data_IF_879582757556
#
_entry.id   IF_879582757556
#
_cell.length_a   1.000
_cell.length_b   1.000
_cell.length_c   1.000
_cell.angle_alpha   90.00
_cell.angle_beta   90.00
_cell.angle_gamma   90.00
#
_symmetry.space_group_name_H-M   'P 1'
#
loop_
_entity.id
_entity.type
_entity.pdbx_description
1 polymer ?
#
# COMPACT_ATOMS: atom_id res chain seq x y z
N UNK A 1 16.85 39.78 19.34
CA UNK A 1 15.98 38.26 18.85
C UNK A 1 15.80 37.26 19.88
N UNK A 2 14.63 37.21 20.16
CA UNK A 2 14.32 36.37 21.12
C UNK A 2 13.90 35.03 20.63
N UNK A 3 14.93 33.99 21.05
CA UNK A 3 15.20 33.17 20.73
C UNK A 3 14.00 31.83 22.23
N UNK A 4 13.10 31.17 21.64
CA UNK A 4 12.37 30.20 22.75
C UNK A 4 12.64 28.87 21.95
N UNK A 5 13.05 27.65 22.91
CA UNK A 5 12.77 26.30 22.16
C UNK A 5 11.78 25.45 23.46
N UNK A 6 10.76 24.84 22.93
CA UNK A 6 10.37 23.88 23.84
C UNK A 6 11.31 22.41 23.21
N UNK A 7 11.34 21.57 24.26
CA UNK A 7 11.73 20.15 24.51
C UNK A 7 10.75 19.39 25.25
N UNK A 8 9.88 18.23 24.85
CA UNK A 8 8.92 17.97 25.09
C UNK A 8 7.97 18.88 25.69
N UNK A 9 7.61 19.77 24.92
CA UNK A 9 6.55 20.66 25.58
C UNK A 9 7.04 21.63 26.75
N UNK A 10 8.30 21.28 26.96
CA UNK A 10 8.86 22.15 28.61
C UNK A 10 10.07 23.32 27.70
N UNK A 11 9.96 24.56 28.16
CA UNK A 11 10.72 25.37 27.62
C UNK A 11 12.28 25.51 28.48
N UNK A 12 12.60 25.10 27.49
CA UNK A 12 14.01 25.24 27.98
C UNK A 12 14.87 26.35 28.14
N UNK A 13 16.16 26.44 29.05
CA UNK A 13 16.47 27.78 29.02
C UNK A 13 17.78 28.17 27.84
N UNK A 14 17.75 29.03 27.24
CA UNK A 14 18.53 29.37 25.76
C UNK A 14 19.54 30.84 26.32
N UNK A 15 20.05 30.94 25.62
CA UNK A 15 20.80 32.31 25.94
C UNK A 15 20.00 33.29 25.30
N UNK A 16 20.46 34.33 25.69
CA UNK A 16 19.95 35.77 24.69
C UNK A 16 20.49 36.27 23.50
N UNK A 17 21.67 35.57 23.19
CA UNK A 17 22.38 35.96 21.80
C UNK A 17 22.95 34.40 21.04
N UNK A 18 21.67 34.01 21.30
CA UNK A 18 22.27 32.48 20.34
C UNK A 18 21.81 32.17 19.08
N UNK A 19 22.70 32.96 18.42
CA UNK A 19 22.75 32.49 16.50
C UNK A 19 22.22 31.38 16.20
N UNK A 20 21.04 31.15 15.44
CA UNK A 20 20.48 30.14 14.76
C UNK A 20 20.25 29.95 13.73
N UNK A 21 21.16 29.48 12.64
CA UNK A 21 21.07 29.80 11.15
C UNK A 21 20.22 27.82 10.55
N UNK A 22 19.51 28.39 10.36
CA UNK A 22 18.51 27.35 9.53
C UNK A 22 18.76 27.32 8.15
N UNK A 23 19.24 25.29 7.67
CA UNK A 23 19.02 25.60 6.34
C UNK A 23 18.13 24.16 5.67
N UNK A 24 17.47 24.96 5.12
CA UNK A 24 16.18 24.47 4.27
C UNK A 24 17.06 23.84 2.83
N UNK A 25 16.32 21.86 2.92
CA UNK A 25 17.00 21.65 1.81
C UNK A 25 15.86 20.85 0.87
N UNK A 26 16.06 21.70 -0.74
CA UNK A 26 14.74 21.17 -1.13
C UNK A 26 15.34 19.51 -1.81
N UNK A 27 14.27 18.76 -1.39
CA UNK A 27 14.24 16.99 -1.81
C UNK A 27 13.95 16.99 -3.70
N UNK A 28 14.63 16.07 -4.28
CA UNK A 28 13.56 15.55 -5.53
C UNK A 28 13.12 14.03 -4.88
N UNK A 29 11.44 14.39 -5.59
CA UNK A 29 10.89 13.49 -5.33
C UNK A 29 10.76 12.35 -5.85
N UNK A 30 11.93 12.09 -7.23
CA UNK A 30 12.46 10.71 -7.54
C UNK A 30 13.62 10.00 -6.83
N UNK A 31 14.14 10.59 -6.30
CA UNK A 31 15.46 9.87 -5.10
C UNK A 31 14.90 10.08 -4.17
N UNK A 32 14.47 8.70 -4.06
CA UNK A 32 13.75 8.12 -2.31
C UNK A 32 15.22 7.90 -1.78
N UNK A 33 16.47 7.76 -1.97
CA UNK A 33 17.44 7.24 -1.47
C UNK A 33 18.35 8.27 -0.34
N UNK A 34 18.54 9.76 -1.32
CA UNK A 34 19.21 10.73 -0.45
C UNK A 34 18.43 11.91 -0.01
N UNK A 35 17.35 11.54 0.60
CA UNK A 35 16.66 12.36 1.43
C UNK A 35 17.28 13.21 2.50
N UNK A 36 17.10 14.28 2.39
CA UNK A 36 18.28 15.39 2.88
C UNK A 36 16.96 15.99 3.81
N UNK A 37 17.42 16.31 5.53
CA UNK A 37 16.52 16.92 6.70
C UNK A 37 16.63 18.34 6.36
N UNK A 38 16.26 19.00 6.79
CA UNK A 38 16.45 20.38 7.06
C UNK A 38 17.19 20.42 8.40
N UNK A 39 17.91 21.36 8.39
CA UNK A 39 18.75 21.29 9.93
C UNK A 39 19.36 22.85 10.64
N UNK A 40 19.58 22.95 11.98
CA UNK A 40 20.08 23.86 12.08
C UNK A 40 21.64 23.52 12.31
N UNK A 41 22.29 24.86 12.23
CA UNK A 41 23.86 24.45 12.83
C UNK A 41 23.31 24.42 14.54
N UNK A 42 25.27 23.86 14.99
CA UNK A 42 24.72 23.63 16.34
C UNK A 42 25.12 24.66 17.22
N UNK A 43 24.63 24.69 18.33
CA UNK A 43 24.26 25.74 19.34
C UNK A 43 24.06 25.32 20.23
N UNK A 44 24.92 26.01 21.70
CA UNK A 44 24.77 25.68 22.91
C UNK A 44 23.50 26.01 23.90
N UNK A 45 22.83 25.42 24.63
CA UNK A 45 22.02 25.69 25.69
C UNK A 45 23.17 25.89 27.41
N UNK A 46 22.71 26.27 27.99
CA UNK A 46 22.98 26.46 29.39
C UNK A 46 22.76 25.56 29.93
N UNK A 47 23.19 25.14 30.77
CA UNK A 47 23.17 23.72 31.86
C UNK A 47 22.14 24.52 33.42
N UNK A 48 21.10 24.72 33.10
CA UNK A 48 20.68 25.39 34.10
C UNK A 48 19.82 24.58 34.97
N UNK A 49 19.21 24.64 36.12
CA UNK A 49 18.94 23.48 37.14
C UNK A 49 17.06 23.17 36.40
N UNK A 50 16.90 24.01 35.40
CA UNK A 50 15.52 23.71 34.49
C UNK A 50 15.82 23.07 33.56
N UNK A 51 16.90 23.09 32.83
CA UNK A 51 17.48 22.11 31.97
C UNK A 51 17.92 21.07 32.59
N UNK A 52 18.23 20.86 33.31
CA UNK A 52 18.88 19.34 34.20
C UNK A 52 17.78 18.86 34.14
N UNK A 53 16.45 19.39 34.64
CA UNK A 53 15.70 18.34 34.84
C UNK A 53 14.68 18.36 33.94
N UNK A 54 14.69 18.52 32.93
CA UNK A 54 14.49 18.51 31.16
C UNK A 54 15.00 17.25 30.37
N UNK A 55 16.52 17.63 30.75
CA UNK A 55 16.84 16.56 30.17
C UNK A 55 17.31 15.24 30.91
N UNK A 56 16.79 14.91 32.38
CA UNK A 56 16.31 13.77 32.95
C UNK A 56 17.94 13.73 34.05
N UNK A 57 18.77 14.86 33.84
CA UNK A 57 19.94 14.38 34.90
C UNK A 57 20.86 14.53 33.58
N UNK A 58 20.77 14.93 32.47
CA UNK A 58 21.55 14.65 31.67
C UNK A 58 23.19 15.12 32.02
N UNK A 59 24.87 14.54 32.25
CA UNK A 59 25.36 15.00 32.78
C UNK A 59 25.90 15.28 33.82
N UNK A 60 24.88 14.92 35.11
CA UNK A 60 25.43 14.37 36.25
C UNK A 60 26.39 13.03 36.68
N UNK A 61 27.02 13.31 37.81
CA UNK A 61 27.54 12.29 38.10
C UNK A 61 27.04 11.18 39.09
N UNK A 62 26.57 10.24 38.14
CA UNK A 62 25.53 8.98 38.49
C UNK A 62 24.77 9.35 37.45
N UNK A 63 24.45 10.04 36.22
CA UNK A 63 23.29 10.21 34.99
C UNK A 63 23.08 8.92 34.44
N UNK A 64 21.98 8.72 34.50
CA UNK A 64 21.19 7.32 33.61
C UNK A 64 20.19 7.96 32.67
N UNK A 65 20.41 8.97 32.20
CA UNK A 65 19.63 9.50 31.33
C UNK A 65 19.55 9.19 29.91
N UNK A 66 18.54 8.55 29.31
CA UNK A 66 18.34 7.87 28.13
C UNK A 66 18.17 9.11 26.85
N UNK A 67 17.93 10.68 27.49
CA UNK A 67 17.55 11.66 26.35
C UNK A 67 18.64 11.74 25.26
N UNK A 68 20.04 12.00 25.18
CA UNK A 68 20.98 11.59 23.92
C UNK A 68 20.75 10.13 23.17
N UNK A 69 19.87 9.54 23.27
CA UNK A 69 19.50 8.09 22.62
C UNK A 69 18.37 8.37 21.88
N UNK A 70 17.54 8.90 22.67
CA UNK A 70 15.90 8.91 22.21
C UNK A 70 15.72 10.30 21.03
N UNK A 71 14.81 10.22 20.24
CA UNK A 71 13.97 11.30 19.50
C UNK A 71 13.21 12.42 20.38
N UNK A 72 13.78 13.23 20.99
CA UNK A 72 12.94 14.19 21.57
C UNK A 72 12.58 15.08 21.15
N UNK A 73 10.83 15.63 21.04
CA UNK A 73 10.29 16.72 20.48
C UNK A 73 10.95 17.63 20.70
N UNK A 74 10.91 18.80 20.04
CA UNK A 74 11.76 19.92 19.95
C UNK A 74 10.35 20.91 18.80
N UNK A 75 10.25 21.45 19.67
CA UNK A 75 9.72 23.02 18.85
C UNK A 75 10.29 24.34 18.75
N UNK A 76 10.61 25.14 17.81
CA UNK A 76 11.93 26.66 17.78
C UNK A 76 10.85 27.37 17.41
N UNK A 77 10.31 28.73 18.02
CA UNK A 77 10.56 30.45 17.69
C UNK A 77 11.50 31.26 17.84
N UNK A 78 11.52 32.06 16.97
CA UNK A 78 12.03 32.94 16.78
C UNK A 78 11.15 34.27 16.01
N UNK A 79 11.43 35.35 17.59
CA UNK A 79 11.16 36.70 17.76
C UNK A 79 9.37 36.30 17.83
N UNK A 80 8.88 35.08 18.29
CA UNK A 80 7.12 34.63 18.40
C UNK A 80 6.75 34.57 17.20
N UNK A 81 7.47 33.96 16.24
CA UNK A 81 7.12 33.05 15.06
C UNK A 81 7.45 31.60 15.52
N UNK A 82 6.84 30.38 15.11
CA UNK A 82 7.33 29.32 14.82
C UNK A 82 7.77 28.69 13.39
N UNK A 83 9.58 28.77 13.86
CA UNK A 83 10.55 28.05 12.58
C UNK A 83 10.00 26.66 12.71
N UNK A 84 10.13 25.77 14.10
CA UNK A 84 10.15 24.59 13.58
C UNK A 84 8.97 24.28 14.49
N UNK A 85 8.16 23.68 13.96
CA UNK A 85 6.75 23.02 14.93
C UNK A 85 6.89 22.06 15.36
N UNK A 86 7.68 20.72 14.61
CA UNK A 86 7.91 19.39 14.35
C UNK A 86 9.23 18.74 14.02
N UNK A 87 10.36 19.03 14.88
CA UNK A 87 11.32 18.90 14.73
C UNK A 87 12.18 17.77 15.98
N UNK A 88 13.35 17.53 15.49
CA UNK A 88 14.07 16.54 16.58
C UNK A 88 15.03 17.31 17.48
N UNK A 89 15.50 17.46 18.54
CA UNK A 89 16.51 17.85 19.22
C UNK A 89 17.83 16.66 19.52
N UNK A 90 19.12 16.67 18.73
CA UNK A 90 19.84 15.90 19.34
C UNK A 90 21.03 16.61 20.18
N UNK A 91 21.58 15.99 21.07
CA UNK A 91 22.54 16.27 21.74
C UNK A 91 23.67 15.44 21.37
N UNK A 92 24.90 16.56 21.01
CA UNK A 92 26.17 16.05 20.83
C UNK A 92 26.93 16.21 21.56
N UNK A 93 27.36 17.04 22.61
CA UNK A 93 28.22 16.71 23.67
C UNK A 93 27.81 17.42 24.74
N UNK A 94 27.94 17.05 25.69
CA UNK A 94 27.71 17.69 27.09
C UNK A 94 29.06 18.15 28.19
N UNK A 95 29.21 19.44 28.50
CA UNK A 95 29.71 19.52 29.19
C UNK A 95 29.48 19.98 30.13
N UNK A 96 30.41 20.93 31.47
CA UNK A 96 30.26 20.79 32.95
C UNK A 96 28.90 21.93 32.98
N UNK A 97 28.97 23.20 31.91
CA UNK A 97 28.11 23.86 31.99
C UNK A 97 27.16 24.32 30.24
N UNK A 98 27.39 23.10 29.67
CA UNK A 98 26.96 23.88 28.14
C UNK A 98 26.08 22.25 27.52
N UNK A 99 24.95 22.37 27.20
CA UNK A 99 24.87 21.10 25.82
C UNK A 99 24.79 22.11 24.64
N UNK A 100 25.91 21.20 23.91
CA UNK A 100 25.73 21.20 22.52
C UNK A 100 24.60 20.64 21.50
N UNK A 101 24.06 21.49 21.07
CA UNK A 101 22.73 20.74 20.11
C UNK A 101 22.52 21.14 19.04
N UNK A 102 21.82 20.40 18.28
CA UNK A 102 21.27 20.71 16.92
C UNK A 102 19.83 20.59 16.93
N UNK A 103 19.03 21.05 16.01
CA UNK A 103 17.87 20.35 15.43
C UNK A 103 17.47 20.07 13.97
N UNK A 104 17.03 18.76 13.47
CA UNK A 104 16.37 18.59 12.49
C UNK A 104 14.69 18.92 12.64
N UNK A 105 14.69 18.76 11.22
CA UNK A 105 12.76 18.86 10.64
C UNK A 105 12.60 18.95 9.90
N UNK A 106 11.50 18.84 9.18
CA UNK A 106 11.00 18.39 7.51
C UNK A 106 10.49 17.03 7.30
N UNK A 107 10.65 16.79 5.98
CA UNK A 107 10.34 15.85 5.66
C UNK A 107 10.38 14.52 6.22
N UNK A 108 12.05 14.89 6.88
CA UNK A 108 12.25 13.03 7.43
C UNK A 108 11.25 12.85 8.41
N UNK A 109 10.79 13.46 9.06
CA UNK A 109 10.04 13.45 10.09
C UNK A 109 8.58 12.20 9.42
N UNK A 110 8.29 12.82 8.67
CA UNK A 110 7.41 12.09 7.47
C UNK A 110 7.59 10.76 6.88
N UNK A 111 9.07 10.71 6.75
CA UNK A 111 9.53 9.07 6.68
C UNK A 111 9.73 8.59 7.34
N UNK A 112 10.03 9.16 8.42
CA UNK A 112 10.07 7.81 9.40
C UNK A 112 9.21 7.44 9.99
N UNK A 113 8.01 8.27 9.93
CA UNK A 113 6.94 8.03 10.06
C UNK A 113 6.48 6.68 9.67
N UNK A 114 6.62 6.52 8.17
CA UNK A 114 6.12 5.46 7.30
C UNK A 114 7.30 4.31 7.23
N UNK A 115 8.33 4.38 7.34
CA UNK A 115 9.13 3.22 6.78
C UNK A 115 9.16 1.80 7.26
N UNK A 116 8.22 2.12 8.46
CA UNK A 116 8.09 0.47 8.70
C UNK A 116 6.41 0.00 9.02
N UNK A 117 5.74 0.61 7.70
CA UNK A 117 4.49 0.76 7.75
C UNK A 117 4.20 0.33 6.35
N UNK A 118 2.89 -0.91 6.24
CA UNK A 118 2.36 -1.29 5.04
C UNK A 118 1.48 -0.20 4.68
N UNK A 119 0.74 -0.36 3.35
CA UNK A 119 -0.37 -0.05 2.74
C UNK A 119 -1.47 -0.80 3.13
N UNK A 120 -1.10 -2.12 4.03
CA UNK A 120 -2.60 -2.60 4.68
C UNK A 120 -2.82 -1.86 6.24
N UNK A 121 -1.54 -1.09 6.64
CA UNK A 121 -1.91 -0.72 7.95
C UNK A 121 -2.49 0.85 7.58
N UNK A 122 -3.01 1.49 6.86
CA UNK A 122 -3.80 2.56 6.43
C UNK A 122 -5.33 2.58 6.84
N UNK A 123 -6.27 1.06 6.90
CA UNK A 123 -7.37 1.45 6.88
C UNK A 123 -7.98 1.45 5.91
N UNK A 124 -7.78 1.09 4.44
CA UNK A 124 -8.11 1.29 3.38
C UNK A 124 -9.66 1.32 3.23
N UNK A 125 -10.34 2.26 2.49
CA UNK A 125 -11.74 1.78 2.49
C UNK A 125 -12.43 1.28 1.15
N UNK A 126 -11.58 0.61 0.55
CA UNK A 126 -11.73 0.14 -0.82
C UNK A 126 -12.04 -1.80 -0.95
N UNK A 127 -12.17 -2.04 0.52
CA UNK A 127 -12.42 -3.69 0.13
C UNK A 127 -14.16 -3.87 -0.11
N UNK A 128 -13.99 -4.55 -0.94
CA UNK A 128 -15.70 -5.08 -1.75
C UNK A 128 -15.43 -6.29 -2.58
N UNK A 129 -16.42 -6.71 -2.57
CA UNK A 129 -17.09 -7.97 -3.49
C UNK A 129 -16.80 -7.31 -5.22
N UNK A 130 -16.48 -8.83 -6.20
CA UNK A 130 -16.69 -8.48 -7.17
C UNK A 130 -17.89 -8.93 -7.62
N UNK A 131 -18.32 -7.75 -8.47
CA UNK A 131 -19.21 -8.03 -9.29
C UNK A 131 -20.18 -7.44 -10.21
N UNK A 132 -19.97 -7.50 -11.06
CA UNK A 132 -20.39 -7.39 -12.03
C UNK A 132 -21.45 -5.36 -12.25
N UNK A 133 -21.97 -5.25 -11.08
CA UNK A 133 -22.93 -3.98 -10.41
C UNK A 133 -21.41 -3.45 -10.03
N UNK A 134 -20.58 -4.02 -8.98
CA UNK A 134 -19.30 -3.08 -8.35
C UNK A 134 -18.66 -2.48 -9.28
N UNK A 135 -18.32 -3.50 -10.73
CA UNK A 135 -17.16 -3.49 -11.31
C UNK A 135 -18.05 -1.86 -12.07
N UNK A 136 -18.84 -1.92 -12.88
CA UNK A 136 -19.89 -0.81 -13.33
C UNK A 136 -19.26 0.75 -12.66
N UNK A 137 -19.95 0.45 -11.32
CA UNK A 137 -20.45 2.07 -9.96
C UNK A 137 -18.58 2.22 -9.70
N UNK A 138 -17.47 1.41 -10.14
CA UNK A 138 -16.24 1.88 -10.28
C UNK A 138 -15.73 3.14 -11.33
N UNK A 139 -16.48 2.99 -12.25
CA UNK A 139 -16.32 4.19 -13.18
C UNK A 139 -16.29 5.45 -12.52
N UNK A 140 -17.36 5.68 -11.31
CA UNK A 140 -17.43 7.01 -10.98
C UNK A 140 -17.14 7.15 -9.53
N UNK A 141 -16.75 6.17 -9.13
CA UNK A 141 -15.54 5.66 -7.83
C UNK A 141 -15.06 6.25 -7.38
N UNK A 142 -14.39 7.36 -6.18
CA UNK A 142 -13.35 8.02 -6.14
C UNK A 142 -11.88 7.18 -5.20
N UNK A 143 -12.13 6.13 -5.02
CA UNK A 143 -11.23 5.13 -4.19
C UNK A 143 -10.62 4.02 -5.14
N UNK A 144 -11.30 3.42 -5.61
CA UNK A 144 -11.52 2.33 -6.44
C UNK A 144 -11.54 2.55 -7.87
N UNK A 145 -10.79 1.91 -8.80
CA UNK A 145 -11.60 1.59 -10.62
C UNK A 145 -11.25 0.28 -11.07
N UNK A 146 -11.85 -0.14 -11.72
CA UNK A 146 -11.79 -1.59 -12.72
C UNK A 146 -11.41 -0.63 -14.56
N UNK A 147 -9.93 -0.86 -14.20
CA UNK A 147 -9.45 0.33 -15.47
C UNK A 147 -10.04 -0.90 -16.88
N UNK A 148 -10.87 -0.36 -17.70
CA UNK A 148 -11.04 -1.17 -18.70
C UNK A 148 -9.38 -1.41 -19.41
N UNK A 149 -8.91 -2.68 -19.28
CA UNK A 149 -7.56 -2.71 -19.65
C UNK A 149 -7.74 -4.64 -19.97
N UNK A 150 -6.80 -4.82 -21.19
CA UNK A 150 -6.46 -6.41 -21.62
C UNK A 150 -5.64 -6.69 -20.84
N UNK A 151 -5.91 -7.29 -19.54
CA UNK A 151 -5.04 -8.34 -18.53
C UNK A 151 -5.02 -9.29 -19.14
N UNK A 152 -4.61 -9.80 -20.08
CA UNK A 152 -4.57 -11.40 -20.57
C UNK A 152 -6.65 -11.89 -20.76
N UNK A 153 -7.32 -10.84 -21.09
CA UNK A 153 -8.22 -11.26 -21.06
C UNK A 153 -8.78 -12.00 -22.14
N UNK A 154 -9.72 -13.07 -22.18
CA UNK A 154 -10.58 -13.67 -23.03
C UNK A 154 -11.40 -12.45 -23.42
N UNK A 155 -11.58 -11.73 -24.43
CA UNK A 155 -12.06 -10.61 -25.12
C UNK A 155 -12.82 -11.38 -25.96
N UNK A 156 -14.30 -11.24 -25.98
CA UNK A 156 -14.86 -12.30 -26.62
C UNK A 156 -15.69 -10.84 -27.58
N UNK A 157 -15.08 -10.87 -28.50
CA UNK A 157 -15.67 -9.82 -29.75
C UNK A 157 -16.50 -10.79 -30.45
N UNK A 158 -17.93 -10.24 -30.41
CA UNK A 158 -19.11 -10.34 -31.05
C UNK A 158 -18.96 -9.48 -32.35
N UNK A 159 -19.39 -9.39 -33.73
CA UNK A 159 -19.45 -8.56 -34.55
C UNK A 159 -20.84 -7.27 -34.10
N UNK A 160 -20.37 -6.55 -33.65
CA UNK A 160 -21.52 -5.28 -33.20
C UNK A 160 -21.02 -4.99 -31.12
N UNK A 161 -21.01 -6.24 -30.73
CA UNK A 161 -20.24 -6.02 -29.18
C UNK A 161 -19.13 -6.79 -29.17
N UNK A 162 -18.48 -5.33 -27.78
CA UNK A 162 -17.56 -6.17 -27.07
C UNK A 162 -17.92 -6.01 -26.17
N UNK A 163 -17.76 -7.42 -25.76
CA UNK A 163 -18.19 -7.75 -24.08
C UNK A 163 -16.90 -8.30 -23.43
N UNK A 164 -16.64 -7.23 -22.12
CA UNK A 164 -15.85 -7.53 -21.30
C UNK A 164 -15.56 -8.68 -20.19
N UNK A 165 -15.07 -9.47 -20.30
CA UNK A 165 -15.18 -10.81 -18.97
C UNK A 165 -14.65 -9.78 -17.99
N UNK A 166 -15.25 -9.67 -17.08
CA UNK A 166 -14.69 -9.02 -15.20
C UNK A 166 -14.00 -9.55 -14.68
N UNK A 167 -13.77 -11.07 -14.71
CA UNK A 167 -13.35 -11.85 -13.99
C UNK A 167 -11.43 -11.84 -14.26
N UNK A 168 -11.01 -11.41 -15.62
CA UNK A 168 -9.98 -11.05 -15.43
C UNK A 168 -9.44 -9.67 -15.30
N UNK A 169 -10.59 -8.63 -15.01
CA UNK A 169 -10.46 -7.11 -14.48
C UNK A 169 -9.84 -7.21 -13.28
N UNK A 170 -8.69 -6.58 -12.88
CA UNK A 170 -8.22 -6.05 -11.36
C UNK A 170 -8.40 -4.92 -10.97
N UNK A 171 -8.53 -4.89 -9.88
CA UNK A 171 -9.11 -3.24 -9.21
C UNK A 171 -7.48 -2.63 -9.15
N UNK A 172 -8.08 -1.37 -9.38
CA UNK A 172 -6.63 -0.38 -8.84
C UNK A 172 -7.30 0.75 -8.19
N UNK A 173 -6.57 1.79 -7.02
CA UNK A 173 -6.72 2.87 -6.38
C UNK A 173 -5.93 3.12 -6.75
N UNK A 174 -6.99 4.81 -6.75
CA UNK A 174 -6.52 6.28 -6.67
C UNK A 174 -5.20 6.37 -5.94
N UNK A 175 -4.27 6.85 -6.71
CA UNK A 175 -3.13 6.98 -5.98
C UNK A 175 -3.41 8.40 -5.30
N UNK A 176 -4.26 9.57 -5.64
CA UNK A 176 -4.46 10.68 -4.82
C UNK A 176 -5.05 10.55 -3.63
N UNK A 177 -5.90 9.50 -3.40
CA UNK A 177 -6.48 8.64 -2.48
C UNK A 177 -5.64 8.29 -1.40
N UNK A 178 -4.92 7.09 -1.81
CA UNK A 178 -3.54 6.47 -1.51
C UNK A 178 -2.76 7.84 -0.46
N UNK A 179 -2.40 8.95 -1.11
CA UNK A 179 -1.43 9.76 -0.91
C UNK A 179 -2.07 10.94 0.40
N UNK A 180 -3.32 11.11 -0.10
CA UNK A 180 -4.06 11.76 1.22
C UNK A 180 -4.27 10.78 2.33
N UNK A 181 -4.64 9.34 2.19
CA UNK A 181 -4.60 8.11 3.56
C UNK A 181 -3.30 8.65 4.13
N UNK A 182 -2.42 8.20 3.39
CA UNK A 182 -1.04 8.02 4.11
C UNK A 182 -0.57 9.59 4.92
N UNK A 183 -1.14 10.48 3.78
CA UNK A 183 -0.59 11.69 4.56
C UNK A 183 -1.49 12.04 6.45
N UNK A 184 -2.94 11.88 5.88
CA UNK A 184 -3.93 12.04 7.27
C UNK A 184 -3.50 11.32 8.27
N UNK A 185 -3.10 10.13 7.98
CA UNK A 185 -3.08 9.25 9.87
C UNK A 185 -1.92 9.36 10.52
N UNK A 186 -0.82 10.09 9.68
CA UNK A 186 0.17 10.48 10.11
C UNK A 186 0.37 12.27 10.35
N UNK A 187 -0.85 12.73 10.63
CA UNK A 187 -1.12 14.08 10.76
C UNK A 187 0.19 14.95 10.27
N UNK A 188 0.06 14.99 8.79
CA UNK A 188 0.84 15.48 7.71
C UNK A 188 -0.23 16.20 7.00
N UNK A 189 -0.37 17.97 6.37
CA UNK A 189 -0.94 18.29 5.37
C UNK A 189 -0.34 18.61 4.28
N UNK A 190 -0.51 17.80 3.21
CA UNK A 190 0.27 17.93 1.72
C UNK A 190 -0.05 19.35 1.50
N UNK A 191 0.93 20.10 0.67
CA UNK A 191 0.75 21.31 0.39
C UNK A 191 1.01 21.19 -1.06
N UNK A 192 0.59 22.25 -2.37
CA UNK A 192 1.34 22.09 -3.61
C UNK A 192 0.25 22.18 -4.93
N UNK A 193 0.85 22.57 -6.15
CA UNK A 193 -0.02 23.12 -7.11
C UNK A 193 -0.02 21.17 -7.64
N UNK A 194 0.51 20.72 -7.42
CA UNK A 194 0.98 19.03 -8.23
C UNK A 194 -0.29 18.96 -8.08
N UNK A 195 -1.07 18.61 -6.69
CA UNK A 195 -2.06 17.95 -6.35
C UNK A 195 -3.66 18.11 -7.09
N UNK A 196 -3.74 19.35 -7.79
CA UNK A 196 -4.88 19.48 -8.53
C UNK A 196 -4.40 19.33 -10.34
N UNK A 197 -2.98 18.75 -10.67
CA UNK A 197 -3.07 18.53 -11.87
C UNK A 197 -3.57 17.12 -12.50
N UNK A 198 -4.38 17.71 -13.14
CA UNK A 198 -5.18 16.12 -14.37
C UNK A 198 -4.18 14.86 -14.16
N UNK A 199 -2.98 14.98 -14.48
CA UNK A 199 -1.86 13.76 -14.31
C UNK A 199 -2.13 12.92 -12.47
N UNK A 200 -2.21 14.04 -11.91
CA UNK A 200 -1.84 13.68 -10.16
C UNK A 200 -3.43 13.09 -9.83
N UNK A 201 -4.56 13.34 -10.38
CA UNK A 201 -5.61 13.57 -10.31
C UNK A 201 -6.43 11.96 -10.57
N UNK A 202 -5.98 11.87 -11.85
CA UNK A 202 -6.22 10.75 -13.12
C UNK A 202 -4.99 9.21 -12.75
N UNK A 203 -4.33 9.49 -11.75
CA UNK A 203 -3.30 8.58 -11.81
C UNK A 203 -3.41 7.22 -10.77
N UNK A 204 -3.74 5.92 -11.25
CA UNK A 204 -4.42 4.57 -10.30
C UNK A 204 -3.22 3.99 -10.57
N UNK A 205 -3.01 3.06 -9.77
CA UNK A 205 -2.41 2.04 -9.43
C UNK A 205 -2.99 0.55 -9.31
N UNK A 206 -2.95 -0.54 -10.13
CA UNK A 206 -2.89 -1.52 -9.99
C UNK A 206 -2.70 -2.40 -8.89
N UNK A 207 -3.50 -3.09 -7.94
CA UNK A 207 -3.19 -4.17 -6.82
C UNK A 207 -3.27 -5.30 -6.89
N UNK A 208 -2.75 -6.36 -6.77
CA UNK A 208 -2.76 -8.01 -7.26
C UNK A 208 -3.92 -8.73 -6.05
N UNK A 209 -4.24 -7.87 -4.64
CA UNK A 209 -4.31 -8.83 -3.61
C UNK A 209 -5.97 -8.55 -3.20
N UNK A 210 -6.99 -9.08 -3.83
CA UNK A 210 -8.43 -9.40 -3.52
C UNK A 210 -8.80 -10.39 -1.74
N UNK A 211 -9.52 -9.82 -1.10
CA UNK A 211 -9.82 -10.59 0.27
C UNK A 211 -9.93 -11.85 -0.51
N UNK A 212 -9.94 -13.22 0.03
CA UNK A 212 -10.67 -14.19 0.39
C UNK A 212 -9.91 -15.11 -1.03
N UNK A 213 -8.84 -14.68 -2.30
CA UNK A 213 -8.28 -15.66 -2.81
C UNK A 213 -7.28 -16.63 -1.93
N UNK A 214 -7.52 -17.79 -1.40
CA UNK A 214 -6.46 -18.56 -1.31
C UNK A 214 -5.22 -18.78 -2.49
N UNK A 215 -4.37 -18.89 -2.44
CA UNK A 215 -2.89 -18.91 -3.19
C UNK A 215 -3.95 -20.39 -4.31
N UNK A 216 -4.79 -19.99 -5.58
CA UNK A 216 -4.81 -21.19 -6.11
C UNK A 216 -3.68 -20.64 -7.23
N UNK A 217 -2.46 -21.53 -6.88
CA UNK A 217 -1.03 -21.46 -7.97
C UNK A 217 -1.60 -22.46 -8.84
N UNK A 218 -2.35 -22.16 -9.78
CA UNK A 218 -2.65 -22.76 -11.18
C UNK A 218 -1.44 -22.54 -11.24
N UNK A 219 -0.56 -23.46 -11.49
CA UNK A 219 0.93 -23.78 -12.20
C UNK A 219 -0.22 -23.93 -14.18
N UNK A 220 -0.18 -23.01 -14.31
CA UNK A 220 -0.63 -22.98 -16.13
C UNK A 220 -0.16 -23.85 -16.79
N UNK A 221 -0.26 -24.85 -17.12
CA UNK A 221 0.00 -26.38 -17.64
C UNK A 221 -0.35 -25.36 -18.74
N UNK A 222 0.07 -25.32 -19.52
CA UNK A 222 0.24 -25.28 -21.02
C UNK A 222 -0.40 -26.03 -21.78
N UNK A 223 -1.93 -26.17 -21.97
CA UNK A 223 -2.76 -27.16 -23.06
C UNK A 223 -2.38 -25.81 -24.01
N UNK A 224 -2.54 -26.74 -25.07
CA UNK A 224 -3.03 -25.90 -26.75
C UNK A 224 -4.65 -25.86 -27.63
N UNK A 225 -4.71 -24.99 -28.03
CA UNK A 225 -5.32 -24.98 -28.98
C UNK A 225 -6.60 -26.21 -28.94
N UNK A 226 -7.94 -26.36 -28.69
CA UNK A 226 -8.46 -27.87 -28.70
C UNK A 226 -9.90 -26.72 -29.25
N UNK A 227 -10.30 -26.88 -30.21
CA UNK A 227 -11.30 -25.99 -31.21
C UNK A 227 -12.64 -27.45 -30.36
N UNK A 228 -13.38 -26.89 -29.99
CA UNK A 228 -14.99 -27.87 -29.62
C UNK A 228 -16.15 -27.73 -30.76
N UNK A 229 -15.94 -29.11 -30.78
CA UNK A 229 -17.42 -29.47 -31.80
C UNK A 229 -18.81 -30.40 -30.91
N UNK A 230 -19.34 -30.02 -30.35
CA UNK A 230 -20.90 -30.77 -29.74
C UNK A 230 -21.57 -31.73 -30.31
N UNK A 231 -21.27 -33.13 -29.58
CA UNK A 231 -22.12 -34.19 -30.20
C UNK A 231 -22.82 -34.34 -28.88
N UNK A 232 -24.41 -34.68 -28.67
CA UNK A 232 -25.05 -35.06 -27.65
C UNK A 232 -25.29 -36.51 -27.38
N UNK A 233 -24.22 -36.90 -26.10
CA UNK A 233 -24.70 -38.66 -25.60
C UNK A 233 -25.66 -37.93 -24.57
N UNK A 234 -26.81 -39.24 -24.27
CA UNK A 234 -27.46 -39.37 -23.69
C UNK A 234 -27.01 -39.35 -21.90
N UNK A 235 -27.18 -39.69 -20.55
CA UNK A 235 -26.79 -40.38 -19.58
C UNK A 235 -28.33 -39.80 -18.59
N UNK A 236 -28.66 -41.47 -18.35
CA UNK A 236 -29.52 -40.94 -17.41
C UNK A 236 -29.24 -41.63 -15.84
N UNK A 237 -29.93 -40.56 -14.82
CA UNK A 237 -29.88 -40.49 -13.28
C UNK A 237 -31.05 -41.74 -13.38
N UNK A 238 -30.44 -42.93 -12.07
CA UNK A 238 -32.18 -43.98 -11.67
C UNK A 238 -32.88 -43.24 -10.62
N UNK A 239 -32.54 -42.38 -10.15
CA UNK A 239 -33.75 -41.80 -9.42
C UNK A 239 -34.24 -40.12 -9.58
N UNK A 240 -34.01 -39.99 -10.73
CA UNK A 240 -34.89 -38.56 -11.57
C UNK A 240 -34.70 -38.61 -12.85
N UNK A 241 -36.17 -38.31 -13.25
CA UNK A 241 -36.56 -38.25 -14.41
C UNK A 241 -36.56 -36.45 -15.30
N UNK A 242 -35.11 -36.62 -16.02
CA UNK A 242 -34.23 -36.06 -16.88
C UNK A 242 -33.02 -34.87 -15.98
N UNK A 243 -32.32 -35.37 -15.99
CA UNK A 243 -30.96 -34.46 -15.68
C UNK A 243 -29.65 -35.31 -16.56
N UNK A 244 -29.54 -34.75 -17.79
CA UNK A 244 -28.88 -35.00 -18.73
C UNK A 244 -27.28 -34.84 -18.33
N UNK A 245 -26.09 -35.44 -17.84
CA UNK A 245 -24.99 -35.10 -17.87
C UNK A 245 -23.93 -34.93 -19.10
N UNK A 246 -23.44 -33.72 -19.34
CA UNK A 246 -22.37 -33.06 -20.71
C UNK A 246 -21.73 -33.96 -21.24
N UNK A 247 -21.70 -34.50 -21.91
CA UNK A 247 -20.52 -35.38 -22.48
C UNK A 247 -19.51 -34.18 -23.28
N UNK A 248 -18.51 -34.43 -22.51
CA UNK A 248 -17.04 -33.83 -23.53
C UNK A 248 -16.03 -34.91 -24.10
N UNK A 249 -16.25 -34.92 -25.16
CA UNK A 249 -14.89 -35.66 -26.28
C UNK A 249 -13.80 -34.98 -26.25
N UNK A 250 -12.70 -35.34 -25.70
CA UNK A 250 -11.45 -34.28 -26.09
C UNK A 250 -10.32 -35.22 -26.48
N UNK A 251 -10.29 -34.95 -28.69
CA UNK A 251 -9.38 -35.65 -29.66
C UNK A 251 -7.85 -35.52 -28.97
N UNK A 252 -7.38 -36.22 -27.93
CA UNK A 252 -5.83 -35.84 -28.14
C UNK A 252 -4.78 -35.91 -29.28
N UNK A 253 -3.72 -35.38 -29.38
CA UNK A 253 -3.16 -35.32 -30.58
C UNK A 253 -2.74 -36.80 -31.29
N UNK A 254 -2.72 -37.38 -30.78
CA UNK A 254 -2.37 -39.07 -30.65
C UNK A 254 -3.49 -39.93 -31.65
N UNK A 255 -4.90 -38.98 -31.65
CA UNK A 255 -6.01 -39.83 -31.55
C UNK A 255 -6.83 -40.80 -30.94
N UNK A 256 -6.46 -40.91 -29.66
CA UNK A 256 -6.66 -41.38 -28.29
C UNK A 256 -8.13 -40.65 -28.09
N UNK A 257 -9.08 -40.89 -28.01
CA UNK A 257 -10.49 -40.51 -27.63
C UNK A 257 -10.76 -40.56 -25.95
N UNK A 258 -9.99 -39.33 -25.52
CA UNK A 258 -10.36 -39.65 -23.95
C UNK A 258 -11.89 -39.31 -23.43
N UNK A 259 -12.65 -39.74 -23.20
CA UNK A 259 -14.21 -39.36 -22.96
C UNK A 259 -14.21 -39.36 -21.05
N UNK A 260 -14.40 -38.01 -20.47
CA UNK A 260 -14.47 -37.40 -19.48
C UNK A 260 -15.69 -37.36 -19.04
N UNK A 261 -15.92 -37.55 -17.90
CA UNK A 261 -17.62 -37.15 -17.73
C UNK A 261 -17.08 -36.17 -16.15
N UNK A 262 -17.86 -34.88 -15.99
CA UNK A 262 -17.81 -34.56 -15.16
C UNK A 262 -19.44 -34.51 -14.28
N UNK A 263 -19.14 -34.94 -12.97
CA UNK A 263 -20.09 -35.66 -12.40
C UNK A 263 -20.00 -34.51 -11.10
N UNK A 264 -21.30 -34.68 -10.37
CA UNK A 264 -21.59 -33.80 -9.02
C UNK A 264 -20.88 -34.12 -8.16
N UNK A 265 -20.56 -34.00 -6.85
CA UNK A 265 -19.51 -34.47 -5.55
C UNK A 265 -20.54 -35.50 -4.89
N UNK A 266 -21.40 -35.23 -4.86
CA UNK A 266 -22.39 -35.86 -4.72
C UNK A 266 -23.50 -36.75 -5.23
N UNK A 267 -23.65 -37.68 -5.06
CA UNK A 267 -24.80 -38.80 -5.83
C UNK A 267 -24.72 -40.37 -6.30
N UNK A 268 -25.66 -41.12 -6.45
CA UNK A 268 -24.87 -42.31 -6.79
C UNK A 268 -25.11 -42.85 -8.60
N UNK A 269 -24.49 -43.15 -9.09
CA UNK A 269 -24.11 -43.03 -10.23
C UNK A 269 -24.08 -44.80 -11.06
N UNK A 270 -24.56 -44.99 -12.34
CA UNK A 270 -24.55 -45.98 -13.14
C UNK A 270 -24.18 -46.00 -13.82
N UNK A 271 -23.03 -46.32 -15.01
CA UNK A 271 -22.32 -46.80 -16.32
C UNK A 271 -22.45 -47.83 -16.66
N UNK A 272 -23.50 -47.94 -17.50
CA UNK A 272 -23.68 -49.12 -19.06
C UNK A 272 -22.86 -48.80 -19.71
N UNK A 273 -21.82 -49.63 -20.01
CA UNK A 273 -21.08 -49.16 -21.33
C UNK A 273 -21.13 -50.33 -22.50
N UNK A 274 -21.80 -49.77 -23.30
CA UNK A 274 -22.16 -50.71 -24.35
C UNK A 274 -20.74 -50.42 -25.96
N UNK A 275 -20.45 -51.35 -26.26
CA UNK A 275 -19.21 -51.28 -26.80
C UNK A 275 -19.11 -52.35 -28.22
N UNK A 276 -19.68 -51.75 -29.46
CA UNK A 276 -19.88 -52.30 -30.98
C UNK A 276 -18.34 -52.72 -31.43
N UNK A 277 -17.82 -53.53 -30.99
CA UNK A 277 -16.31 -54.02 -32.04
C UNK A 277 -16.43 -54.53 -33.18
N UNK A 278 -16.51 -53.57 -34.40
CA UNK A 278 -16.40 -53.39 -35.44
C UNK A 278 -14.85 -53.98 -36.02
N UNK A 279 -14.91 -55.31 -36.22
CA UNK A 279 -13.07 -55.89 -36.70
C UNK A 279 -13.18 -54.83 -37.95
N UNK A 280 -11.86 -54.27 -37.43
CA UNK A 280 -10.93 -53.75 -39.04
C UNK A 280 -11.11 -54.56 -40.54
#
# INVERSE_FOLDING_TARGET
MITQIWVNGQEVDVYSNTDIKFTYQVNDIAEVKDRQANYTNSFNLPRTANNIRIFEGLGEPSDSSTIPYNKISCQLALDGFDLITKGWLNITETTDNEYKIHVYSGLINFFKEIESKNLSDLGLEIAHNKTVQSVKDSVDNDKYRYIWADYNGRLTTQVGSTTLNIDQLVPSVRVKYLFEKIHSVHNFIPQGKFMSTDDFTNLWMTYTKGEGEADYSEELKSENNLYETLWNFGINNPNDNNTYARLFEFKNKNNVNVDRFIVPTTGYYRFDINLDLTTL
#
